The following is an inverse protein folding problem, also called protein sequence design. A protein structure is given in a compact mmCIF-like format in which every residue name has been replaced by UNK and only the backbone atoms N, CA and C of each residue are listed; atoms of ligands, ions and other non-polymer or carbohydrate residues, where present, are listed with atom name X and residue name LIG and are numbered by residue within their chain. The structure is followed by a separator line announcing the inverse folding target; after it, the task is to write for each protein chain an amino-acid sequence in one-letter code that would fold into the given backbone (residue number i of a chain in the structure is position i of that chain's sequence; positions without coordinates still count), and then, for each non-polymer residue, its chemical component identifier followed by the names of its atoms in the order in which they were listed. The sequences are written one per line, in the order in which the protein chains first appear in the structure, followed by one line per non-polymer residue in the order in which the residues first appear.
data_IF_718315601091
#
_entry.id   IF_718315601091
#
_cell.length_a   1.000
_cell.length_b   1.000
_cell.length_c   1.000
_cell.angle_alpha   90.00
_cell.angle_beta   90.00
_cell.angle_gamma   90.00
#
_symmetry.space_group_name_H-M   'P 1'
#
loop_
_entity.id
_entity.type
_entity.pdbx_description
1 polymer ?
#
# COMPACT_ATOMS: atom_id res chain seq x y z
N UNK A 1 1.00 -8.50 -19.60
CA UNK A 1 0.85 -7.04 -19.55
C UNK A 1 0.75 -6.15 -21.00
N UNK A 2 2.44 -6.45 -22.06
CA UNK A 2 2.47 -5.73 -22.78
C UNK A 2 2.83 -4.44 -22.90
N UNK A 3 3.32 -3.92 -21.49
CA UNK A 3 3.26 -2.31 -21.30
C UNK A 3 4.79 -2.37 -21.88
N UNK A 4 5.26 -1.01 -21.86
CA UNK A 4 6.82 -0.62 -21.80
C UNK A 4 7.98 -1.26 -21.30
N UNK A 5 8.50 -1.59 -21.78
CA UNK A 5 9.47 -2.46 -20.19
C UNK A 5 10.15 -1.60 -19.14
N UNK A 6 10.18 -1.87 -18.04
CA UNK A 6 10.80 -1.68 -17.06
C UNK A 6 12.31 -2.89 -16.60
N UNK A 7 13.39 -2.19 -16.89
CA UNK A 7 14.82 -2.53 -17.24
C UNK A 7 15.10 -2.96 -16.01
N UNK A 8 15.78 -3.60 -15.36
CA UNK A 8 16.63 -4.31 -13.98
C UNK A 8 17.48 -2.88 -13.49
N UNK A 9 18.11 -2.28 -13.87
CA UNK A 9 18.75 -0.40 -13.79
C UNK A 9 17.37 0.24 -13.35
N UNK A 10 16.46 0.34 -14.06
CA UNK A 10 15.06 1.04 -13.18
C UNK A 10 14.64 0.70 -11.74
N UNK A 11 14.62 -1.28 -12.18
CA UNK A 11 14.20 -1.68 -10.83
C UNK A 11 15.34 -1.36 -9.44
N UNK A 12 16.43 -1.48 -9.64
CA UNK A 12 17.43 -1.15 -9.11
C UNK A 12 17.55 -0.17 -8.46
N UNK A 13 17.30 1.15 -9.63
CA UNK A 13 17.58 2.51 -9.22
C UNK A 13 16.09 2.53 -8.32
N UNK A 14 14.85 2.34 -8.58
CA UNK A 14 13.72 2.51 -7.49
C UNK A 14 13.86 2.06 -5.94
N UNK A 15 14.78 0.93 -5.87
CA UNK A 15 14.67 0.56 -4.74
C UNK A 15 15.83 1.14 -3.87
N UNK A 16 16.61 1.68 -4.52
CA UNK A 16 17.63 2.60 -3.31
C UNK A 16 17.48 4.15 -3.50
N UNK A 17 16.62 4.97 -4.35
CA UNK A 17 16.21 6.67 -4.65
C UNK A 17 15.43 6.99 -3.32
N UNK A 18 15.66 8.25 -3.29
CA UNK A 18 15.29 8.99 -2.37
C UNK A 18 13.89 9.83 -3.02
N UNK A 19 14.14 9.90 -4.41
CA UNK A 19 12.97 10.36 -5.12
C UNK A 19 13.34 9.99 -6.76
N UNK A 20 12.42 10.94 -7.83
CA UNK A 20 12.59 11.05 -9.12
C UNK A 20 13.85 11.69 -9.30
N UNK A 21 14.50 12.10 -8.80
CA UNK A 21 15.56 12.68 -9.80
C UNK A 21 16.71 11.28 -9.38
N UNK A 22 16.55 10.40 -8.58
CA UNK A 22 17.63 9.18 -8.62
C UNK A 22 17.19 7.89 -9.75
N UNK A 23 15.73 8.32 -10.67
CA UNK A 23 15.73 7.13 -11.19
C UNK A 23 15.92 7.83 -12.91
N UNK A 24 16.47 6.80 -13.88
CA UNK A 24 16.91 6.86 -14.81
C UNK A 24 15.72 7.66 -15.68
N UNK A 25 15.67 8.46 -16.79
CA UNK A 25 14.99 8.92 -17.99
C UNK A 25 13.93 7.71 -18.54
N UNK A 26 12.48 8.01 -18.52
CA UNK A 26 12.02 7.39 -19.64
C UNK A 26 11.06 7.51 -21.02
N UNK A 27 10.84 6.72 -21.81
CA UNK A 27 10.19 7.22 -23.16
C UNK A 27 9.08 7.57 -22.92
N UNK A 28 8.77 8.81 -22.21
CA UNK A 28 7.29 9.48 -22.04
C UNK A 28 6.17 9.04 -23.35
N UNK A 29 6.61 9.13 -24.40
CA UNK A 29 6.17 9.52 -25.68
C UNK A 29 5.41 7.72 -25.98
N UNK A 30 6.33 6.57 -25.37
CA UNK A 30 5.41 5.13 -25.35
C UNK A 30 4.85 5.18 -24.22
N UNK A 31 4.96 5.41 -22.97
CA UNK A 31 4.47 5.14 -21.97
C UNK A 31 2.85 6.11 -22.43
N UNK A 32 2.90 7.22 -22.52
CA UNK A 32 1.34 7.71 -23.13
C UNK A 32 0.77 7.05 -24.21
N UNK A 33 1.52 6.24 -25.09
CA UNK A 33 0.56 5.94 -25.83
C UNK A 33 -0.04 4.27 -25.89
N UNK A 34 0.86 3.86 -24.85
CA UNK A 34 0.03 2.51 -24.01
C UNK A 34 -0.67 3.03 -22.82
N UNK A 35 -0.59 4.24 -22.43
CA UNK A 35 -1.44 4.36 -21.46
C UNK A 35 -3.25 4.82 -22.18
N UNK A 36 -2.53 5.16 -23.42
CA UNK A 36 -4.24 5.27 -24.33
C UNK A 36 -4.75 4.00 -24.26
N UNK A 37 -3.96 3.00 -24.88
CA UNK A 37 -4.42 1.78 -25.19
C UNK A 37 -5.28 1.40 -24.06
N UNK A 38 -4.12 0.93 -22.59
CA UNK A 38 -5.06 0.70 -21.52
C UNK A 38 -6.36 1.23 -21.66
N UNK A 39 -7.25 2.35 -21.64
CA UNK A 39 -8.20 3.04 -21.93
C UNK A 39 -9.06 2.49 -23.15
N UNK A 40 -8.78 2.37 -24.49
CA UNK A 40 -8.89 1.96 -25.34
C UNK A 40 -9.41 0.80 -25.62
N UNK A 41 -8.89 -0.59 -24.49
CA UNK A 41 -9.33 -1.85 -24.57
C UNK A 41 -9.79 -1.88 -22.94
N UNK A 42 -10.46 -1.01 -22.28
CA UNK A 42 -11.25 -1.16 -21.19
C UNK A 42 -10.64 -2.28 -20.46
N UNK A 43 -9.16 -2.11 -20.19
CA UNK A 43 -8.27 -2.80 -19.26
C UNK A 43 -8.63 -2.23 -18.15
N UNK A 44 -9.01 -3.21 -16.87
CA UNK A 44 -9.17 -3.32 -15.57
C UNK A 44 -8.22 -3.59 -14.49
N UNK A 45 -8.23 -3.42 -13.63
CA UNK A 45 -7.92 -4.02 -11.87
C UNK A 45 -7.71 -5.51 -12.12
N UNK A 46 -8.54 -6.54 -12.73
CA UNK A 46 -8.39 -7.87 -12.77
C UNK A 46 -7.44 -8.36 -13.56
N UNK A 47 -7.61 -7.60 -14.94
CA UNK A 47 -6.34 -8.12 -15.64
C UNK A 47 -4.89 -7.45 -15.38
N UNK A 48 -4.82 -6.63 -13.86
CA UNK A 48 -3.55 -6.54 -13.19
C UNK A 48 -3.28 -7.80 -12.60
N UNK A 49 -4.59 -7.84 -11.59
CA UNK A 49 -4.25 -9.18 -10.64
C UNK A 49 -3.87 -10.62 -11.75
N UNK A 50 -4.81 -10.77 -12.81
CA UNK A 50 -4.14 -11.89 -13.86
C UNK A 50 -2.48 -11.44 -14.25
N UNK A 51 -2.18 -10.90 -14.13
CA UNK A 51 -0.65 -10.08 -14.35
C UNK A 51 0.02 -10.56 -13.67
N UNK A 52 -0.19 -10.16 -12.21
CA UNK A 52 0.18 -10.67 -11.01
C UNK A 52 0.66 -12.10 -10.55
N UNK A 53 -0.50 -12.69 -10.89
CA UNK A 53 -0.54 -14.00 -10.58
C UNK A 53 0.05 -14.58 -11.29
N UNK A 54 0.23 -14.28 -12.73
CA UNK A 54 0.93 -15.02 -13.98
C UNK A 54 2.24 -15.03 -13.99
N UNK A 55 2.86 -13.51 -13.41
CA UNK A 55 4.44 -13.14 -13.14
C UNK A 55 4.87 -14.13 -11.49
N UNK A 56 4.22 -14.49 -10.79
CA UNK A 56 4.80 -15.63 -9.60
C UNK A 56 4.09 -14.47 -8.49
N UNK A 57 3.45 -13.03 -8.14
CA UNK A 57 3.66 -12.45 -7.82
C UNK A 57 1.79 -12.72 -6.70
N UNK A 58 1.69 -14.07 -6.39
CA UNK A 58 0.38 -14.75 -6.16
C UNK A 58 -0.39 -14.06 -4.74
N UNK A 59 0.74 -13.57 -3.99
CA UNK A 59 0.29 -12.67 -2.78
C UNK A 59 -0.22 -11.32 -2.84
N UNK A 60 1.06 -10.64 -4.02
CA UNK A 60 0.49 -9.15 -4.30
C UNK A 60 -0.96 -9.52 -5.43
N UNK A 61 -1.32 -10.46 -6.04
CA UNK A 61 -2.39 -10.60 -6.50
C UNK A 61 -3.07 -10.83 -6.04
N UNK A 62 -3.31 -11.17 -4.50
CA UNK A 62 -4.69 -11.97 -3.51
C UNK A 62 -4.94 -10.67 -3.20
N UNK A 63 -3.76 -9.80 -2.20
CA UNK A 63 -4.11 -8.25 -1.76
C UNK A 63 -4.80 -7.32 -2.99
N UNK A 64 -4.42 -7.51 -3.89
CA UNK A 64 -5.12 -6.70 -5.26
C UNK A 64 -6.25 -6.80 -5.48
N UNK A 65 -7.05 -8.19 -5.42
CA UNK A 65 -8.01 -9.01 -5.58
C UNK A 65 -8.65 -9.15 -4.20
N UNK A 66 -8.36 -8.66 -3.40
CA UNK A 66 -9.41 -8.17 -1.92
C UNK A 66 -9.65 -6.76 -2.16
N UNK A 67 -8.89 -6.13 -2.37
CA UNK A 67 -9.24 -4.41 -2.40
C UNK A 67 -10.07 -4.39 -3.69
N UNK A 68 -10.43 -5.35 -4.58
CA UNK A 68 -11.10 -5.17 -5.75
C UNK A 68 -12.72 -5.95 -5.05
N UNK A 69 -12.68 -6.67 -4.39
CA UNK A 69 -13.50 -7.88 -3.78
C UNK A 69 -14.48 -6.83 -2.13
N UNK A 70 -13.54 -6.02 -1.87
CA UNK A 70 -14.13 -4.76 -0.68
C UNK A 70 -15.64 -4.05 -1.33
N UNK A 71 -15.05 -3.83 -2.86
CA UNK A 71 -16.04 -3.03 -3.42
C UNK A 71 -17.65 -3.95 -3.77
N UNK A 72 -17.50 -5.05 -3.46
CA UNK A 72 -18.63 -5.66 -3.56
C UNK A 72 -20.00 -5.67 -1.85
N UNK A 73 -18.59 -6.20 -1.00
CA UNK A 73 -19.16 -5.48 0.48
C UNK A 73 -19.51 -4.61 0.68
N UNK A 74 -19.13 -3.03 -0.04
CA UNK A 74 -18.97 -2.22 0.37
C UNK A 74 -18.72 -1.70 2.11
N UNK A 75 -18.03 -2.33 2.94
CA UNK A 75 -17.91 -1.89 4.75
C UNK A 75 -17.23 -1.17 4.43
N UNK A 76 -16.25 -0.55 3.42
CA UNK A 76 -15.56 0.43 3.29
C UNK A 76 -15.97 1.31 3.26
N UNK A 77 -17.33 1.93 2.55
CA UNK A 77 -17.87 2.87 1.92
C UNK A 77 -18.36 3.65 3.78
N UNK A 78 -18.63 2.99 4.61
CA UNK A 78 -18.74 3.43 5.92
C UNK A 78 -17.50 4.81 6.69
N UNK A 79 -18.14 5.41 7.34
CA UNK A 79 -17.39 6.91 7.64
C UNK A 79 -15.98 6.38 8.61
N UNK A 80 -15.32 6.89 7.65
CA UNK A 80 -13.66 7.09 8.13
C UNK A 80 -13.12 5.06 8.07
N UNK A 81 -14.08 4.35 7.11
CA UNK A 81 -13.00 3.49 6.68
C UNK A 81 -11.74 3.09 6.30
N UNK A 82 -10.72 2.11 7.00
CA UNK A 82 -9.98 2.07 6.19
C UNK A 82 -9.95 0.14 6.21
N UNK A 83 -8.59 -0.52 5.67
CA UNK A 83 -8.90 -1.69 5.21
C UNK A 83 -7.29 -2.10 6.29
N UNK A 84 -7.37 -2.96 6.84
CA UNK A 84 -5.84 -3.71 7.70
C UNK A 84 -6.00 -5.09 7.54
N UNK A 85 -4.58 -5.56 7.62
CA UNK A 85 -4.07 -6.87 7.79
C UNK A 85 -4.84 -7.30 6.60
N UNK A 86 -5.22 -8.56 6.73
CA UNK A 86 -5.85 -9.65 6.03
C UNK A 86 -7.49 -9.30 5.22
N UNK A 87 -7.41 -7.81 5.15
CA UNK A 87 -9.21 -7.13 4.52
C UNK A 87 -9.81 -7.12 5.36
N UNK A 88 -9.38 -7.03 6.62
CA UNK A 88 -10.57 -6.45 7.69
C UNK A 88 -10.94 -5.18 7.70
N UNK A 89 -12.20 -4.32 7.84
CA UNK A 89 -12.44 -3.25 7.48
C UNK A 89 -12.96 -2.68 9.05
N UNK A 90 -12.01 -1.30 9.31
CA UNK A 90 -12.56 -0.47 10.67
C UNK A 90 -12.71 0.58 9.99
N UNK A 91 -13.82 1.07 10.61
CA UNK A 91 -14.33 2.82 10.27
C UNK A 91 -14.94 2.75 11.67
N UNK A 92 -15.64 4.24 11.86
CA UNK A 92 -16.24 4.98 12.51
C UNK A 92 -17.57 3.56 13.03
N UNK A 93 -17.86 2.73 12.42
CA UNK A 93 -18.93 1.93 12.72
C UNK A 93 -18.53 1.06 14.07
N UNK A 94 -17.68 0.28 13.70
CA UNK A 94 -17.24 -0.53 14.23
C UNK A 94 -15.59 -0.22 15.03
N UNK A 95 -15.14 0.55 14.87
CA UNK A 95 -14.16 0.85 15.90
C UNK A 95 -14.33 2.55 16.11
N UNK A 96 -15.43 2.62 17.27
CA UNK A 96 -16.39 4.22 17.34
C UNK A 96 -14.92 4.94 18.60
N UNK A 97 -15.18 5.95 18.10
CA UNK A 97 -14.44 7.06 18.61
C UNK A 97 -15.41 7.26 20.07
N UNK A 98 -15.07 6.86 21.67
CA UNK A 98 -16.00 7.07 22.21
C UNK A 98 -15.27 8.00 23.80
N UNK A 99 -14.47 9.05 23.15
CA UNK A 99 -13.91 9.89 24.21
C UNK A 99 -14.85 10.41 24.44
N UNK A 100 -14.99 10.58 26.21
CA UNK A 100 -15.25 11.45 27.30
C UNK A 100 -14.62 11.86 28.70
N UNK A 101 -13.11 12.04 28.11
CA UNK A 101 -12.58 12.69 28.97
C UNK A 101 -11.09 12.15 29.52
N UNK A 102 -10.17 12.37 30.54
CA UNK A 102 -8.76 11.58 30.55
C UNK A 102 -9.71 10.18 30.96
N UNK A 103 -8.53 9.15 30.40
CA UNK A 103 -8.43 7.74 30.72
C UNK A 103 -9.79 7.05 29.50
N UNK A 104 -10.35 7.97 28.80
CA UNK A 104 -11.63 7.16 27.83
C UNK A 104 -10.53 7.38 25.71
N UNK A 105 -11.47 7.04 25.15
CA UNK A 105 -11.41 7.06 23.76
C UNK A 105 -9.80 6.10 23.59
N UNK A 106 -9.51 6.54 22.35
CA UNK A 106 -7.73 5.42 21.69
C UNK A 106 -6.93 6.29 22.85
N UNK A 107 -6.45 4.94 22.74
CA UNK A 107 -4.88 5.30 23.95
C UNK A 107 -4.09 4.32 23.02
N UNK A 108 -2.54 4.89 23.30
CA UNK A 108 -1.55 4.34 22.98
C UNK A 108 -1.52 3.02 23.76
N UNK A 109 -1.42 2.25 23.57
CA UNK A 109 -0.59 0.70 25.02
C UNK A 109 -0.32 -0.71 23.91
N UNK A 110 0.22 -1.42 24.46
CA UNK A 110 0.57 -2.63 24.03
C UNK A 110 1.45 -2.65 22.63
N UNK A 111 1.59 -3.74 21.83
CA UNK A 111 2.44 -3.68 20.38
C UNK A 111 2.75 -2.02 19.86
N UNK A 112 1.68 -1.21 19.31
CA UNK A 112 1.91 0.09 18.75
C UNK A 112 2.52 0.82 19.82
N UNK A 113 2.52 1.15 21.31
CA UNK A 113 3.67 1.90 21.92
C UNK A 113 5.38 0.90 22.28
N UNK A 114 5.12 -0.50 21.98
CA UNK A 114 6.74 -0.29 22.35
C UNK A 114 7.18 -0.16 20.65
N UNK A 115 6.72 -0.52 19.41
CA UNK A 115 7.27 -0.47 18.29
C UNK A 115 7.41 1.60 17.81
N UNK A 116 6.67 2.51 18.70
CA UNK A 116 6.76 3.77 18.47
C UNK A 116 7.71 4.00 19.46
N UNK A 117 8.24 3.12 20.47
CA UNK A 117 9.48 3.48 21.29
C UNK A 117 10.71 2.59 20.53
N UNK A 118 10.55 2.32 19.80
CA UNK A 118 11.70 1.01 19.19
C UNK A 118 12.09 1.43 17.85
N UNK A 119 12.67 2.86 18.44
CA UNK A 119 13.09 3.57 16.93
C UNK A 119 14.55 3.33 16.45
N UNK A 120 15.16 2.96 15.40
CA UNK A 120 16.03 2.42 14.76
C UNK A 120 17.30 3.98 15.02
N UNK A 121 18.58 3.21 15.54
CA UNK A 121 19.76 4.03 16.82
C UNK A 121 19.05 4.99 17.60
N UNK A 122 17.92 4.71 18.77
CA UNK A 122 18.22 5.23 20.07
C UNK A 122 18.94 4.02 20.77
N UNK A 123 19.62 5.00 21.36
CA UNK A 123 20.83 4.42 22.20
C UNK A 123 20.69 3.82 23.49
N UNK A 124 20.57 3.04 24.07
CA UNK A 124 20.56 2.26 25.88
C UNK A 124 21.43 3.36 26.35
N UNK A 125 21.02 4.25 27.35
CA UNK A 125 21.52 5.14 28.25
C UNK A 125 22.62 4.56 29.27
N UNK A 126 22.38 2.90 29.53
CA UNK A 126 23.30 2.25 30.38
C UNK A 126 24.63 1.26 29.65
N UNK A 127 24.35 2.04 28.58
CA UNK A 127 25.61 1.47 27.49
C UNK A 127 26.32 2.81 26.78
N UNK A 128 26.24 3.97 27.10
CA UNK A 128 26.81 4.96 26.85
C UNK A 128 27.55 5.46 28.51
N UNK A 129 29.18 5.48 27.73
CA UNK A 129 30.03 6.02 29.28
C UNK A 129 30.21 7.71 28.93
#
# INVERSE_FOLDING_TARGET
MGLPPITDEEVEAATYAHGSKDMPERNIVEDIKFAQEIINKNRNGLEVVKALAQGGFTDVAQDMLNIQKAKLTGDYLHTSAIIVGDGQVLSAVNDVNDYAGPATGYRLQGERWEEIKNIPGALDPNEID
#
